data_IF_443113016828
#
_entry.id   IF_443113016828
#
_cell.length_a   1.000
_cell.length_b   1.000
_cell.length_c   1.000
_cell.angle_alpha   90.00
_cell.angle_beta   90.00
_cell.angle_gamma   90.00
#
_symmetry.space_group_name_H-M   'P 1'
#
loop_
_entity.id
_entity.type
_entity.pdbx_description
1 polymer ?
#
# COMPACT_ATOMS: atom_id res chain seq x y z
N UNK A 1 0.16 -6.08 -14.02
CA UNK A 1 0.81 -5.15 -13.62
C UNK A 1 1.06 -4.96 -12.51
N UNK A 2 2.21 -5.37 -11.88
CA UNK A 2 2.55 -5.55 -10.62
C UNK A 2 3.20 -3.82 -9.99
N UNK A 3 2.18 -3.70 -9.10
CA UNK A 3 2.25 -2.57 -8.33
C UNK A 3 3.15 -2.47 -6.59
N UNK A 4 3.71 -1.48 -6.35
CA UNK A 4 4.81 -1.60 -5.16
C UNK A 4 5.22 -0.09 -4.39
N UNK A 5 4.93 -0.16 -3.38
CA UNK A 5 4.71 0.94 -2.04
C UNK A 5 6.15 0.99 -1.89
N UNK A 6 6.72 2.44 -2.17
CA UNK A 6 8.15 2.48 -1.15
C UNK A 6 8.00 3.64 -0.40
N UNK A 7 7.58 2.98 1.07
CA UNK A 7 6.68 4.31 2.21
C UNK A 7 8.54 5.10 2.69
N UNK A 8 8.27 6.20 2.71
CA UNK A 8 9.66 7.08 3.55
C UNK A 8 9.20 8.27 4.44
N UNK A 9 9.95 7.61 5.86
CA UNK A 9 9.67 8.69 7.28
C UNK A 9 10.08 9.81 7.07
N UNK A 10 11.23 10.15 6.20
CA UNK A 10 12.10 11.44 6.36
C UNK A 10 11.73 12.25 4.82
N UNK A 11 12.01 13.62 5.12
CA UNK A 11 11.65 14.30 4.06
C UNK A 11 13.01 14.12 3.23
N UNK A 12 12.95 13.60 1.98
CA UNK A 12 13.94 12.85 1.46
C UNK A 12 13.52 13.52 0.11
N UNK A 13 14.31 13.89 -1.17
CA UNK A 13 14.20 13.65 -2.36
C UNK A 13 14.00 12.34 -3.23
N UNK A 14 12.51 11.71 -2.98
CA UNK A 14 11.93 11.24 -3.53
C UNK A 14 12.08 10.98 -4.51
N UNK A 15 12.15 12.13 -5.82
CA UNK A 15 12.38 11.99 -7.23
C UNK A 15 13.67 11.32 -6.97
N UNK A 16 14.86 11.91 -7.00
CA UNK A 16 15.75 11.41 -7.10
C UNK A 16 16.41 9.83 -6.46
N UNK A 17 15.46 9.71 -5.51
CA UNK A 17 15.34 8.34 -4.84
C UNK A 17 14.97 7.80 -6.29
N UNK A 18 13.80 7.68 -6.98
CA UNK A 18 12.85 6.88 -7.54
C UNK A 18 13.70 6.92 -8.97
N UNK A 19 14.20 7.62 -9.43
CA UNK A 19 15.48 7.54 -10.96
C UNK A 19 16.35 6.59 -10.63
N UNK A 20 16.95 7.15 -9.22
CA UNK A 20 18.00 6.01 -9.03
C UNK A 20 17.52 4.47 -8.97
N UNK A 21 16.50 4.15 -8.65
CA UNK A 21 15.53 3.02 -8.31
C UNK A 21 15.26 2.43 -10.24
N UNK A 22 14.89 3.29 -11.11
CA UNK A 22 14.61 3.34 -12.51
C UNK A 22 15.78 2.44 -13.09
N UNK A 23 17.02 3.27 -12.91
CA UNK A 23 18.18 3.43 -13.22
C UNK A 23 18.89 1.55 -13.14
N UNK A 24 18.52 1.79 -11.74
CA UNK A 24 18.64 0.09 -11.24
C UNK A 24 18.14 -1.24 -11.59
N UNK A 25 16.65 -1.32 -11.72
CA UNK A 25 16.10 -1.63 -12.65
C UNK A 25 16.19 -1.98 -13.90
N UNK A 26 16.77 -0.92 -14.58
CA UNK A 26 16.88 -0.70 -16.32
C UNK A 26 18.04 -1.34 -16.00
N UNK A 27 19.37 -1.15 -15.76
CA UNK A 27 20.25 -1.84 -15.41
C UNK A 27 20.31 -3.61 -15.39
N UNK A 28 19.45 -4.11 -14.86
CA UNK A 28 18.57 -5.64 -14.87
C UNK A 28 17.90 -5.71 -15.72
N UNK A 29 17.47 -5.33 -16.83
CA UNK A 29 16.64 -4.91 -17.93
C UNK A 29 15.32 -5.45 -17.96
N UNK A 30 14.92 -5.01 -15.96
CA UNK A 30 13.36 -4.61 -16.06
C UNK A 30 13.35 -3.04 -16.16
N UNK A 31 12.07 -3.26 -17.15
CA UNK A 31 11.25 -2.06 -17.19
C UNK A 31 10.30 -1.42 -16.14
N UNK A 32 9.80 -0.66 -15.99
CA UNK A 32 9.45 0.41 -14.45
C UNK A 32 9.50 1.54 -14.74
N UNK A 33 8.02 2.08 -14.12
CA UNK A 33 7.94 3.53 -14.21
C UNK A 33 7.46 3.90 -12.34
N UNK A 34 7.80 4.76 -12.12
CA UNK A 34 7.45 5.28 -11.00
C UNK A 34 6.42 6.71 -10.86
N UNK A 35 5.92 6.92 -9.78
CA UNK A 35 5.04 8.51 -9.50
C UNK A 35 5.08 8.17 -8.05
N UNK A 36 4.98 9.69 -7.79
CA UNK A 36 5.00 9.85 -6.21
C UNK A 36 3.60 10.38 -5.71
N UNK A 37 3.49 9.48 -4.09
CA UNK A 37 2.59 10.14 -3.99
C UNK A 37 2.25 10.38 -2.09
N UNK A 38 2.18 11.35 -2.24
CA UNK A 38 2.29 11.92 -0.59
C UNK A 38 4.27 11.75 -0.43
N UNK A 39 4.36 10.71 0.55
CA UNK A 39 5.55 10.18 0.84
C UNK A 39 5.87 9.11 0.26
N UNK A 40 5.33 8.41 -0.52
CA UNK A 40 5.23 6.94 -1.27
C UNK A 40 5.64 7.14 -2.68
N UNK A 41 6.84 6.44 -2.57
CA UNK A 41 7.34 6.24 -4.27
C UNK A 41 6.57 4.84 -4.78
N UNK A 42 5.57 5.17 -5.58
CA UNK A 42 4.87 3.63 -6.12
C UNK A 42 5.20 3.24 -7.60
N UNK A 43 5.82 2.24 -7.03
CA UNK A 43 6.55 1.77 -8.57
C UNK A 43 5.34 0.59 -9.39
N UNK A 44 5.57 0.70 -10.67
CA UNK A 44 4.75 -0.10 -11.45
C UNK A 44 5.86 -1.08 -12.93
N UNK A 45 5.49 -2.25 -12.68
CA UNK A 45 6.60 -3.43 -12.97
C UNK A 45 5.73 -4.38 -13.97
N UNK A 46 5.98 -4.98 -15.21
CA UNK A 46 5.21 -5.71 -15.27
C UNK A 46 5.33 -7.18 -14.91
N UNK A 47 6.89 -7.41 -14.47
CA UNK A 47 7.53 -8.37 -13.91
C UNK A 47 7.38 -7.85 -12.25
N UNK A 48 7.13 -9.23 -11.65
CA UNK A 48 7.35 -8.99 -10.44
C UNK A 48 8.66 -8.68 -9.77
N UNK A 49 8.70 -7.95 -8.62
CA UNK A 49 10.19 -7.49 -8.22
C UNK A 49 10.27 -7.85 -7.03
N UNK A 50 11.26 -9.33 -6.87
CA UNK A 50 11.41 -9.76 -5.74
C UNK A 50 12.94 -8.91 -4.81
N UNK A 51 12.30 -9.08 -3.64
CA UNK A 51 13.02 -8.52 -2.92
C UNK A 51 14.70 -8.30 -2.66
N UNK A 52 14.97 -9.24 -3.45
CA UNK A 52 16.70 -9.11 -3.75
C UNK A 52 17.26 -7.90 -4.87
N UNK A 53 16.02 -7.68 -5.86
CA UNK A 53 16.22 -6.82 -6.83
C UNK A 53 16.33 -5.07 -6.32
N UNK A 54 15.85 -5.08 -5.17
CA UNK A 54 15.58 -3.67 -4.37
C UNK A 54 16.59 -3.26 -3.17
N UNK A 55 17.09 -3.82 -3.11
CA UNK A 55 18.78 -3.41 -2.79
C UNK A 55 18.47 -2.85 -1.06
N UNK A 56 17.84 -3.93 -0.51
CA UNK A 56 17.39 -3.85 1.27
C UNK A 56 15.94 -2.50 1.02
N UNK A 57 15.02 -1.99 0.25
CA UNK A 57 14.53 -1.30 0.55
C UNK A 57 13.14 -2.30 0.42
N UNK A 58 12.74 -2.49 1.70
CA UNK A 58 10.88 -2.67 1.91
C UNK A 58 10.33 -1.78 1.29
N UNK A 59 9.25 -2.95 0.26
CA UNK A 59 8.40 -2.59 -0.77
C UNK A 59 6.84 -3.45 -0.24
N UNK A 60 6.23 -2.87 -0.72
CA UNK A 60 4.95 -3.02 -0.02
C UNK A 60 3.56 -3.16 -1.35
N UNK A 61 3.08 -4.42 -1.79
CA UNK A 61 2.35 -4.74 -2.75
C UNK A 61 1.58 -3.55 -2.39
N UNK A 62 1.02 -2.84 -3.33
CA UNK A 62 -0.10 -1.60 -3.47
C UNK A 62 -1.04 -1.55 -4.71
N UNK A 63 -2.34 -0.79 -4.17
CA UNK A 63 -3.04 -0.50 -5.58
C UNK A 63 -3.37 0.91 -5.17
N UNK A 64 -3.45 1.47 -6.25
CA UNK A 64 -4.63 3.39 -6.86
C UNK A 64 -5.90 2.98 -6.69
N UNK A 65 -6.70 3.95 -6.16
CA UNK A 65 -7.82 4.03 -6.32
C UNK A 65 -8.72 5.22 -5.90
N UNK A 66 -9.93 5.61 -6.05
CA UNK A 66 -10.65 6.86 -5.33
C UNK A 66 -10.53 6.88 -3.66
N UNK A 67 -10.94 7.99 -3.40
CA UNK A 67 -11.35 7.92 -2.46
C UNK A 67 -12.89 7.46 -1.71
N UNK A 68 -13.49 7.07 -2.94
CA UNK A 68 -14.72 6.37 -1.85
C UNK A 68 -14.62 5.20 -1.54
N UNK A 69 -15.53 5.25 -0.04
CA UNK A 69 -15.43 3.81 0.67
C UNK A 69 -15.87 2.55 -0.16
N UNK A 70 -16.51 2.57 -1.22
CA UNK A 70 -16.77 1.39 -1.51
C UNK A 70 -15.67 0.86 -2.88
N UNK A 71 -14.99 2.11 -3.26
CA UNK A 71 -13.62 1.46 -3.99
C UNK A 71 -12.54 1.30 -3.14
N UNK A 72 -12.70 1.81 -2.14
CA UNK A 72 -11.44 1.04 -1.21
C UNK A 72 -11.69 -0.15 -0.45
N UNK A 73 -12.58 -0.43 -0.57
CA UNK A 73 -13.32 -1.93 0.37
C UNK A 73 -13.02 -3.01 -0.95
N UNK A 74 -13.44 -2.64 -1.82
CA UNK A 74 -13.38 -3.61 -2.99
C UNK A 74 -12.02 -3.84 -3.15
N UNK A 75 -10.87 -2.95 -3.46
CA UNK A 75 -9.49 -2.93 -3.43
C UNK A 75 -8.53 -3.26 -2.42
N UNK A 76 -9.23 -3.62 -1.31
CA UNK A 76 -8.82 -3.94 0.07
C UNK A 76 -8.59 -5.42 -0.48
N UNK A 77 -10.24 -6.08 -0.74
CA UNK A 77 -10.51 -7.38 -1.02
C UNK A 77 -9.55 -8.15 -2.22
N UNK A 78 -9.52 -6.98 -3.22
CA UNK A 78 -8.47 -7.51 -4.36
C UNK A 78 -7.24 -7.48 -4.17
N UNK A 79 -6.18 -6.56 -2.64
CA UNK A 79 -5.09 -6.61 -2.98
C UNK A 79 -5.00 -8.15 -1.75
N UNK A 80 -5.75 -8.22 -0.36
CA UNK A 80 -5.31 -9.32 0.49
C UNK A 80 -6.21 -10.58 -0.02
N UNK A 81 -6.62 -10.86 -1.76
CA UNK A 81 -6.47 -12.13 -2.49
C UNK A 81 -5.78 -13.14 -2.25
N UNK A 82 -4.16 -12.16 -2.73
CA UNK A 82 -2.97 -13.03 -3.08
C UNK A 82 -2.03 -12.69 -1.81
N UNK A 83 -2.68 -12.32 -0.50
CA UNK A 83 -1.92 -11.96 0.79
C UNK A 83 -1.33 -13.02 1.61
N UNK A 84 -0.28 -12.88 2.50
CA UNK A 84 0.04 -13.99 3.21
C UNK A 84 -0.67 -14.14 4.32
N UNK A 85 -1.61 -15.06 4.71
CA UNK A 85 -2.43 -15.43 6.00
C UNK A 85 -1.85 -14.61 7.20
N UNK A 86 -2.40 -14.10 8.43
CA UNK A 86 -2.46 -13.45 9.35
C UNK A 86 -3.37 -13.92 10.22
N UNK A 87 -2.74 -13.65 11.70
CA UNK A 87 -3.45 -14.02 12.71
C UNK A 87 -4.46 -12.61 13.39
N UNK A 88 -3.40 -11.58 13.11
CA UNK A 88 -4.36 -10.49 13.29
C UNK A 88 -3.45 -9.39 12.13
N UNK A 89 -4.52 -7.97 12.10
CA UNK A 89 -4.34 -7.34 11.48
C UNK A 89 -5.00 -5.49 11.95
N UNK A 90 -4.07 -5.03 11.57
CA UNK A 90 -4.85 -3.32 11.61
C UNK A 90 -5.24 -2.44 10.56
N UNK A 91 -5.95 -1.68 10.45
CA UNK A 91 -6.39 -0.97 8.96
C UNK A 91 -5.99 0.81 9.62
N UNK A 92 -5.02 1.65 8.82
CA UNK A 92 -4.47 2.31 9.14
C UNK A 92 -4.84 3.40 8.35
N UNK A 93 -5.51 4.65 8.14
CA UNK A 93 -5.78 5.50 7.26
C UNK A 93 -5.37 6.65 7.99
N UNK A 94 -4.59 7.41 6.89
CA UNK A 94 -3.82 8.45 6.75
C UNK A 94 -4.67 9.37 5.87
N UNK A 95 -5.42 10.59 6.11
CA UNK A 95 -6.14 11.35 5.04
C UNK A 95 -5.44 12.80 4.90
N UNK A 96 -5.43 13.59 3.81
CA UNK A 96 -4.87 14.79 4.28
C UNK A 96 -6.30 15.77 2.59
N UNK A 97 -7.23 16.43 3.32
CA UNK A 97 -7.76 17.18 2.20
C UNK A 97 -9.01 17.08 3.57
N UNK A 98 -10.51 17.34 3.07
CA UNK A 98 -11.70 17.41 3.34
C UNK A 98 -12.57 16.09 2.63
N UNK A 99 -13.12 15.18 3.46
CA UNK A 99 -13.55 13.88 3.02
C UNK A 99 -15.05 14.53 3.99
N UNK A 100 -16.01 13.46 3.74
CA UNK A 100 -17.55 12.99 4.58
C UNK A 100 -17.13 12.18 5.49
N UNK A 101 -16.20 11.49 5.69
CA UNK A 101 -16.05 10.33 6.66
C UNK A 101 -14.65 10.74 7.44
N UNK A 102 -14.86 10.41 8.95
CA UNK A 102 -13.49 10.49 9.55
C UNK A 102 -12.45 9.00 9.40
N UNK A 103 -11.35 8.91 9.84
CA UNK A 103 -10.58 8.23 9.72
C UNK A 103 -11.08 6.70 10.51
N UNK A 104 -11.63 6.64 11.15
CA UNK A 104 -11.89 5.57 12.66
C UNK A 104 -13.09 5.05 12.08
N UNK A 105 -13.99 5.72 11.21
CA UNK A 105 -14.81 5.24 10.60
C UNK A 105 -14.74 4.74 9.36
N UNK A 106 -13.76 5.23 8.85
CA UNK A 106 -13.76 4.74 7.47
C UNK A 106 -13.14 2.92 7.59
N UNK A 107 -12.15 2.77 8.58
CA UNK A 107 -11.34 1.78 9.02
C UNK A 107 -12.38 0.43 9.30
N UNK A 108 -13.46 1.04 9.98
CA UNK A 108 -14.00 0.11 10.72
C UNK A 108 -14.76 -0.33 8.97
N UNK A 109 -15.66 0.80 8.46
CA UNK A 109 -16.22 0.05 7.51
C UNK A 109 -15.72 -0.79 6.62
N UNK A 110 -14.09 -0.91 6.39
CA UNK A 110 -13.19 -1.59 5.19
C UNK A 110 -13.01 -2.61 5.50
N UNK A 111 -13.18 -2.89 7.62
CA UNK A 111 -12.67 -3.70 7.83
C UNK A 111 -13.34 -5.61 7.46
N UNK A 112 -14.35 -5.03 6.72
CA UNK A 112 -15.33 -5.88 6.50
C UNK A 112 -14.52 -6.81 5.19
N UNK A 113 -13.70 -6.52 4.39
CA UNK A 113 -13.31 -6.99 3.53
C UNK A 113 -12.15 -8.04 3.63
N UNK A 114 -11.59 -7.39 4.88
CA UNK A 114 -10.61 -8.81 5.38
C UNK A 114 -11.31 -9.81 6.46
N UNK A 115 -12.28 -9.31 6.69
CA UNK A 115 -13.15 -10.69 7.91
C UNK A 115 -13.82 -11.45 6.62
N UNK A 116 -14.62 -10.67 4.83
CA UNK A 116 -15.16 -11.56 4.12
C UNK A 116 -13.77 -12.80 3.82
N UNK A 117 -12.56 -12.44 3.47
CA UNK A 117 -11.68 -13.32 3.54
C UNK A 117 -11.00 -14.01 4.62
N UNK A 118 -11.05 -13.94 5.73
CA UNK A 118 -10.52 -14.25 6.83
C UNK A 118 -11.52 -14.55 7.85
N UNK A 119 -12.43 -14.77 8.10
CA UNK A 119 -13.35 -14.61 8.92
C UNK A 119 -12.73 -14.91 10.90
N UNK A 120 -11.90 -15.56 10.56
CA UNK A 120 -10.90 -15.73 12.39
C UNK A 120 -10.27 -14.77 12.60
N UNK A 121 -9.49 -13.98 11.71
CA UNK A 121 -8.85 -13.03 12.07
C UNK A 121 -9.22 -11.98 12.83
N UNK A 122 -8.41 -11.66 13.80
CA UNK A 122 -8.42 -10.36 15.23
C UNK A 122 -7.85 -9.18 14.97
N UNK A 123 -8.38 -7.95 15.31
CA UNK A 123 -7.87 -6.65 14.98
C UNK A 123 -6.80 -7.04 15.90
N UNK A 124 -5.49 -6.36 15.62
CA UNK A 124 -4.65 -5.94 16.39
C UNK A 124 -4.31 -4.46 16.42
N UNK A 125 -4.44 -3.68 17.34
CA UNK A 125 -4.05 -1.69 16.82
C UNK A 125 -2.08 -1.13 17.49
N UNK A 126 -2.09 -2.44 17.94
CA UNK A 126 -0.37 -2.10 18.74
C UNK A 126 0.80 -2.50 18.27
N UNK A 127 0.28 -4.31 17.59
CA UNK A 127 0.92 -5.27 17.25
C UNK A 127 0.74 -5.81 16.07
N UNK A 128 -0.10 -5.39 14.67
CA UNK A 128 -0.57 -5.95 13.85
C UNK A 128 1.02 -6.73 12.89
N UNK A 129 0.30 -8.15 12.84
CA UNK A 129 0.96 -8.94 11.32
C UNK A 129 1.06 -8.59 10.44
N UNK A 130 -0.51 -8.02 10.17
CA UNK A 130 -0.54 -7.13 8.65
C UNK A 130 -0.94 -5.56 9.16
N UNK A 131 -0.45 -5.07 8.28
CA UNK A 131 -0.86 -3.65 8.85
C UNK A 131 -1.64 -2.95 7.59
N UNK A 132 -2.74 -2.85 6.60
CA UNK A 132 -3.13 -2.32 5.54
C UNK A 132 -3.63 -0.93 5.67
N UNK A 133 -2.80 -0.63 5.57
CA UNK A 133 -2.57 1.14 5.20
C UNK A 133 -3.32 2.06 3.78
N UNK A 134 -4.00 2.54 4.36
CA UNK A 134 -5.08 3.54 3.20
C UNK A 134 -4.30 4.91 3.19
N UNK A 135 -3.99 5.21 2.32
CA UNK A 135 -3.35 7.04 2.25
C UNK A 135 -4.64 7.67 1.05
N UNK A 136 -4.78 8.21 1.47
CA UNK A 136 -5.84 9.57 0.94
C UNK A 136 -5.22 10.83 0.73
N UNK A 137 -5.20 11.30 -0.24
CA UNK A 137 -4.83 12.88 -0.44
C UNK A 137 -6.04 13.26 -2.18
N UNK A 138 -6.22 14.22 -1.60
CA UNK A 138 -7.24 15.13 -2.36
C UNK A 138 -8.15 13.79 -3.74
N UNK A 139 -8.67 13.52 -2.85
CA UNK A 139 -10.01 12.41 -3.12
C UNK A 139 -9.10 11.18 -4.42
N UNK A 140 -7.53 11.03 -4.07
CA UNK A 140 -7.13 9.97 -4.52
C UNK A 140 -6.30 9.30 -3.48
N UNK A 141 -6.07 7.56 -3.48
CA UNK A 141 -6.07 7.09 -2.23
C UNK A 141 -5.11 5.57 -3.15
N UNK A 142 -3.83 5.54 -1.92
CA UNK A 142 -3.09 4.50 -2.65
C UNK A 142 -3.34 3.51 -1.08
N UNK A 143 -3.45 1.85 -1.47
CA UNK A 143 -3.37 1.05 -0.89
C UNK A 143 -2.14 0.37 -0.56
N UNK A 144 -1.71 -0.14 0.75
CA UNK A 144 -0.85 -1.40 0.70
C UNK A 144 -0.24 -2.05 1.81
N UNK A 145 -0.16 -3.54 1.72
CA UNK A 145 -0.21 -4.18 2.60
C UNK A 145 1.25 -4.24 3.16
N UNK A 146 1.61 -4.22 4.21
CA UNK A 146 2.80 -3.90 5.33
C UNK A 146 2.79 -5.05 6.42
N UNK A 147 3.85 -5.99 6.21
CA UNK A 147 3.52 -6.86 7.26
C UNK A 147 4.87 -6.54 7.88
N UNK A 148 4.92 -7.22 9.09
CA UNK A 148 5.84 -6.75 10.55
C UNK A 148 6.71 -8.20 10.35
#
# INVERSE_FOLDING_TARGET
MNCYAIVKNRNQNLKGLGDKIILSLSKQKIFAKYNIFGRIIALQSEQELSDVILNDKHVYPCVFTSAKENDIYENIKMLIKNAISTKNFAIKVDRKGSHEYDSTELARNVAGAVFDKWPNISVDLDSPELEICVQIINNKCIIYLKYS
#
